data_IF_511987495755
#
_entry.id   IF_511987495755
#
_cell.length_a   1.000
_cell.length_b   1.000
_cell.length_c   1.000
_cell.angle_alpha   90.00
_cell.angle_beta   90.00
_cell.angle_gamma   90.00
#
_symmetry.space_group_name_H-M   'P 1'
#
loop_
_entity.id
_entity.type
_entity.pdbx_description
1 polymer ?
#
# COMPACT_ATOMS: atom_id res chain seq x y z
N UNK A 1 42.94 -15.52 -8.56
CA UNK A 1 42.99 -16.71 -9.04
C UNK A 1 41.41 -17.06 -7.76
N UNK A 2 41.13 -16.82 -6.77
CA UNK A 2 39.83 -17.63 -6.36
C UNK A 2 38.74 -17.30 -6.88
N UNK A 3 38.32 -16.24 -7.78
CA UNK A 3 36.97 -16.05 -8.40
C UNK A 3 36.99 -17.02 -9.67
N UNK A 4 38.28 -17.55 -10.08
CA UNK A 4 38.26 -17.97 -11.18
C UNK A 4 37.56 -19.52 -10.80
N UNK A 5 38.08 -19.95 -9.91
CA UNK A 5 38.39 -21.68 -9.29
C UNK A 5 36.56 -21.11 -8.77
N UNK A 6 35.97 -20.67 -7.90
CA UNK A 6 34.36 -20.35 -8.09
C UNK A 6 33.77 -20.40 -9.06
N UNK A 7 33.73 -20.10 -10.36
CA UNK A 7 33.18 -19.96 -11.51
C UNK A 7 33.15 -21.34 -11.97
N UNK A 8 34.43 -21.74 -12.34
CA UNK A 8 34.54 -23.35 -12.65
C UNK A 8 33.80 -24.58 -11.48
N UNK A 9 33.42 -24.08 -10.01
CA UNK A 9 32.57 -24.84 -9.42
C UNK A 9 31.31 -25.02 -9.60
N UNK A 10 30.46 -23.36 -10.47
CA UNK A 10 29.26 -23.57 -9.81
C UNK A 10 28.31 -24.81 -10.51
N UNK A 11 27.31 -25.13 -9.71
CA UNK A 11 26.46 -26.29 -10.67
C UNK A 11 26.18 -25.50 -11.97
N UNK A 12 25.47 -24.25 -12.04
CA UNK A 12 25.16 -23.85 -13.40
C UNK A 12 25.71 -23.67 -14.41
N UNK A 13 27.25 -23.79 -13.96
CA UNK A 13 28.25 -23.73 -15.27
C UNK A 13 28.55 -25.02 -15.78
N UNK A 14 28.56 -25.98 -15.21
CA UNK A 14 28.66 -27.51 -15.71
C UNK A 14 27.02 -28.29 -16.62
N UNK A 15 26.37 -27.23 -16.04
CA UNK A 15 24.76 -27.59 -16.75
C UNK A 15 25.00 -26.70 -18.16
N UNK A 16 25.37 -25.41 -18.31
CA UNK A 16 25.91 -24.74 -20.02
C UNK A 16 27.08 -25.66 -20.34
N UNK A 17 28.35 -25.88 -19.73
CA UNK A 17 29.18 -26.62 -20.41
C UNK A 17 28.78 -27.99 -21.11
N UNK A 18 27.52 -28.80 -20.14
CA UNK A 18 27.17 -29.98 -20.72
C UNK A 18 26.07 -29.90 -21.82
N UNK A 19 25.07 -28.79 -21.80
CA UNK A 19 24.22 -28.27 -23.03
C UNK A 19 25.17 -28.09 -24.59
N UNK A 20 26.46 -27.16 -24.03
CA UNK A 20 27.41 -27.02 -25.56
C UNK A 20 28.10 -27.74 -25.81
N UNK A 21 28.47 -29.04 -24.92
CA UNK A 21 29.01 -30.09 -25.34
C UNK A 21 28.05 -31.16 -25.95
N UNK A 22 26.79 -31.06 -25.82
CA UNK A 22 25.85 -32.11 -26.94
C UNK A 22 25.07 -31.22 -27.94
N UNK A 23 25.51 -30.22 -28.01
CA UNK A 23 25.16 -29.31 -29.24
C UNK A 23 26.39 -29.78 -30.21
N UNK A 24 27.93 -29.74 -29.68
CA UNK A 24 28.83 -30.56 -30.85
C UNK A 24 28.84 -32.02 -30.80
N UNK A 25 28.30 -32.28 -30.15
CA UNK A 25 28.48 -34.14 -30.06
C UNK A 25 27.09 -34.23 -31.65
N UNK A 26 26.20 -33.46 -31.37
CA UNK A 26 24.92 -33.54 -32.23
C UNK A 26 25.18 -32.88 -33.70
N UNK A 27 25.78 -31.76 -33.85
CA UNK A 27 26.43 -31.44 -34.99
C UNK A 27 27.79 -31.91 -35.92
N UNK A 28 28.18 -32.65 -35.07
CA UNK A 28 29.74 -33.74 -35.39
C UNK A 28 28.58 -35.03 -35.93
N UNK A 29 27.99 -35.38 -35.15
CA UNK A 29 26.97 -36.60 -36.17
C UNK A 29 26.06 -36.64 -37.50
N UNK A 30 25.80 -35.17 -36.86
CA UNK A 30 24.86 -34.14 -38.55
C UNK A 30 25.63 -34.60 -39.78
N UNK A 31 27.02 -33.79 -39.18
CA UNK A 31 28.18 -33.74 -40.32
C UNK A 31 29.09 -35.39 -40.74
N UNK A 32 28.98 -36.48 -40.20
CA UNK A 32 29.43 -37.87 -39.87
C UNK A 32 28.10 -38.19 -40.59
N UNK A 33 26.85 -38.23 -40.48
CA UNK A 33 25.82 -38.77 -41.46
C UNK A 33 25.96 -38.15 -42.81
N UNK A 34 26.11 -37.05 -43.07
CA UNK A 34 26.05 -36.46 -43.97
C UNK A 34 27.10 -37.10 -45.11
N UNK A 35 28.32 -36.89 -44.66
CA UNK A 35 29.72 -37.76 -45.31
C UNK A 35 29.29 -38.98 -45.60
N UNK A 36 29.27 -40.09 -44.27
CA UNK A 36 29.24 -41.13 -44.58
C UNK A 36 27.45 -41.48 -45.15
N UNK A 37 26.72 -40.51 -45.48
CA UNK A 37 25.62 -41.15 -46.68
C UNK A 37 26.43 -40.88 -48.08
N UNK A 38 27.06 -39.39 -48.29
CA UNK A 38 27.15 -38.99 -49.36
C UNK A 38 28.29 -40.32 -49.75
N UNK A 39 29.09 -41.01 -49.26
CA UNK A 39 30.10 -41.98 -49.80
C UNK A 39 29.21 -43.07 -49.86
N UNK A 40 28.65 -43.51 -49.25
CA UNK A 40 27.49 -45.18 -49.37
C UNK A 40 26.85 -44.58 -51.10
N UNK A 41 26.23 -43.63 -51.27
CA UNK A 41 25.91 -43.56 -52.65
C UNK A 41 27.12 -43.96 -53.70
N UNK A 42 27.56 -43.02 -53.09
CA UNK A 42 29.17 -42.90 -54.52
C UNK A 42 29.51 -44.49 -54.87
N UNK A 43 29.52 -45.43 -53.46
CA UNK A 43 29.64 -46.78 -53.41
C UNK A 43 28.91 -47.71 -54.35
N UNK A 44 27.60 -47.46 -53.94
CA UNK A 44 26.54 -48.23 -54.46
C UNK A 44 25.48 -48.45 -55.35
N UNK A 45 25.25 -46.64 -55.65
CA UNK A 45 24.82 -46.23 -56.71
C UNK A 45 25.64 -45.88 -57.89
N UNK A 46 26.74 -45.26 -57.88
CA UNK A 46 27.17 -44.68 -59.30
C UNK A 46 27.83 -45.94 -59.63
N UNK A 47 28.01 -47.24 -59.32
CA UNK A 47 28.27 -48.15 -59.71
C UNK A 47 27.68 -48.79 -60.85
N UNK A 48 26.32 -48.57 -61.19
CA UNK A 48 25.25 -49.29 -61.45
C UNK A 48 25.04 -48.50 -63.24
N UNK A 49 25.00 -49.70 -63.83
CA UNK A 49 25.50 -49.35 -65.20
C UNK A 49 24.47 -48.26 -66.05
N UNK A 50 23.38 -48.13 -65.23
CA UNK A 50 22.38 -47.39 -66.16
C UNK A 50 22.16 -45.87 -65.48
N UNK A 51 23.01 -45.39 -64.55
CA UNK A 51 22.83 -44.01 -63.70
C UNK A 51 24.09 -43.38 -63.85
N UNK A 52 24.95 -43.47 -64.98
CA UNK A 52 25.90 -42.87 -65.91
C UNK A 52 26.00 -41.40 -65.92
N UNK A 53 24.63 -41.20 -67.18
CA UNK A 53 24.05 -40.49 -67.45
C UNK A 53 23.86 -39.29 -66.26
N UNK A 54 24.11 -37.90 -66.38
CA UNK A 54 23.86 -36.80 -65.66
C UNK A 54 22.24 -36.64 -65.54
N UNK A 55 21.28 -37.56 -66.44
CA UNK A 55 19.92 -36.40 -66.47
C UNK A 55 19.24 -38.10 -65.40
N UNK A 56 19.40 -39.11 -64.94
CA UNK A 56 19.62 -40.05 -64.53
C UNK A 56 19.49 -39.69 -62.70
N UNK A 57 20.79 -39.06 -62.90
CA UNK A 57 20.90 -38.64 -61.22
C UNK A 57 20.31 -37.93 -60.98
N UNK A 58 20.20 -36.43 -61.85
CA UNK A 58 19.05 -35.66 -61.57
C UNK A 58 17.61 -36.24 -60.99
N UNK A 59 17.21 -36.60 -61.43
CA UNK A 59 15.75 -37.50 -61.64
C UNK A 59 15.84 -38.69 -60.10
N UNK A 60 16.90 -39.21 -59.85
CA UNK A 60 17.14 -39.78 -58.19
C UNK A 60 17.58 -38.62 -57.39
N UNK A 61 18.08 -37.34 -57.46
CA UNK A 61 18.18 -36.47 -56.76
C UNK A 61 16.53 -35.94 -56.00
N UNK A 62 15.93 -35.45 -57.26
CA UNK A 62 14.16 -35.16 -57.42
C UNK A 62 13.19 -35.98 -56.03
N UNK A 63 13.77 -37.34 -56.00
CA UNK A 63 13.20 -38.32 -55.20
C UNK A 63 13.71 -37.67 -53.55
N UNK A 64 14.54 -36.69 -53.64
CA UNK A 64 15.03 -36.81 -51.82
C UNK A 64 14.73 -35.12 -51.54
N UNK A 65 13.73 -34.57 -52.75
CA UNK A 65 13.42 -33.25 -52.76
C UNK A 65 11.90 -33.09 -51.99
N UNK A 66 11.60 -33.95 -51.99
CA UNK A 66 9.83 -34.17 -51.37
C UNK A 66 10.38 -34.15 -49.49
N UNK A 67 11.22 -35.26 -49.32
CA UNK A 67 11.88 -35.11 -48.20
C UNK A 67 12.65 -33.95 -47.50
N UNK A 68 13.11 -33.23 -48.02
CA UNK A 68 13.78 -31.64 -47.65
C UNK A 68 12.74 -31.04 -47.57
N UNK A 69 11.58 -30.63 -48.61
CA UNK A 69 10.53 -29.84 -48.53
C UNK A 69 9.70 -30.41 -46.87
N UNK A 70 9.55 -31.28 -46.54
CA UNK A 70 9.02 -31.99 -45.05
C UNK A 70 9.71 -31.74 -44.04
N UNK A 71 10.95 -31.85 -44.15
CA UNK A 71 12.01 -31.37 -42.74
C UNK A 71 12.16 -29.71 -43.00
N UNK A 72 12.20 -29.17 -43.86
CA UNK A 72 11.88 -27.42 -44.24
C UNK A 72 10.97 -27.05 -43.59
N UNK A 73 9.85 -27.86 -43.56
CA UNK A 73 8.23 -27.48 -43.18
C UNK A 73 8.04 -28.02 -41.66
N UNK A 74 8.59 -28.91 -41.02
CA UNK A 74 8.33 -29.57 -39.66
C UNK A 74 9.67 -28.59 -39.38
N UNK A 75 10.59 -27.83 -39.33
CA UNK A 75 11.68 -26.70 -38.96
C UNK A 75 10.96 -25.67 -38.68
N UNK A 76 10.17 -25.22 -39.88
CA UNK A 76 9.41 -24.20 -39.50
C UNK A 76 8.22 -24.17 -38.48
N UNK A 77 7.47 -25.27 -38.72
CA UNK A 77 6.32 -25.41 -37.74
C UNK A 77 7.32 -25.32 -36.39
N UNK A 78 8.67 -26.15 -35.76
CA UNK A 78 8.68 -25.84 -34.77
C UNK A 78 9.35 -24.41 -33.82
N UNK A 79 10.01 -23.64 -35.55
CA UNK A 79 9.74 -22.35 -35.30
C UNK A 79 8.90 -21.57 -34.55
N UNK A 80 7.75 -22.17 -35.67
CA UNK A 80 6.02 -21.65 -34.93
C UNK A 80 5.99 -21.50 -33.67
N UNK A 81 5.94 -22.75 -33.09
CA UNK A 81 5.37 -23.40 -31.96
C UNK A 81 6.79 -22.63 -30.95
N UNK A 82 7.75 -22.52 -31.16
CA UNK A 82 8.55 -22.21 -30.00
C UNK A 82 8.24 -20.39 -29.96
N UNK A 83 8.28 -19.55 -30.96
CA UNK A 83 7.45 -17.99 -30.93
C UNK A 83 6.40 -18.13 -30.01
N UNK A 84 5.51 -18.92 -30.48
CA UNK A 84 4.77 -19.30 -29.36
C UNK A 84 4.70 -19.05 -27.90
N UNK A 85 5.56 -20.07 -27.39
CA UNK A 85 5.80 -20.31 -26.31
C UNK A 85 6.65 -19.13 -26.01
N UNK A 86 7.74 -18.64 -26.57
CA UNK A 86 8.16 -17.26 -25.98
C UNK A 86 7.34 -15.91 -25.92
N UNK A 87 6.12 -16.27 -26.73
CA UNK A 87 5.14 -15.14 -26.24
C UNK A 87 4.55 -15.24 -25.30
N UNK A 88 4.32 -16.48 -24.62
CA UNK A 88 3.45 -16.60 -23.86
C UNK A 88 4.42 -16.12 -22.13
N UNK A 89 5.40 -16.68 -22.72
CA UNK A 89 6.98 -16.68 -21.37
C UNK A 89 7.29 -15.07 -21.19
N UNK A 90 7.08 -14.31 -21.99
CA UNK A 90 7.11 -12.85 -22.40
C UNK A 90 6.17 -12.25 -21.78
N UNK A 91 4.86 -12.63 -21.59
CA UNK A 91 3.34 -12.30 -21.11
C UNK A 91 3.69 -12.35 -19.38
N UNK A 92 4.10 -13.54 -19.29
CA UNK A 92 4.03 -14.21 -17.66
C UNK A 92 5.18 -13.30 -17.53
N UNK A 93 6.42 -13.29 -18.03
CA UNK A 93 7.47 -12.25 -17.53
C UNK A 93 7.33 -10.66 -17.25
N UNK A 94 6.25 -10.53 -17.92
CA UNK A 94 5.55 -8.81 -18.00
C UNK A 94 4.53 -8.93 -16.55
N UNK A 95 3.90 -9.83 -16.64
CA UNK A 95 3.39 -9.74 -15.60
C UNK A 95 3.77 -9.57 -13.80
N UNK A 96 4.73 -10.67 -13.88
CA UNK A 96 5.59 -10.39 -12.69
C UNK A 96 6.31 -9.77 -12.38
N UNK A 97 7.05 -8.96 -13.82
CA UNK A 97 7.69 -7.30 -13.76
C UNK A 97 6.68 -6.38 -12.92
N UNK A 98 5.48 -6.26 -13.10
CA UNK A 98 4.60 -5.27 -12.94
C UNK A 98 4.52 -5.33 -11.43
N UNK A 99 4.11 -6.67 -10.97
CA UNK A 99 3.65 -6.69 -9.31
C UNK A 99 5.47 -6.32 -8.89
N UNK A 100 6.48 -6.41 -9.25
CA UNK A 100 7.79 -6.46 -8.49
C UNK A 100 7.83 -4.50 -8.41
N UNK A 101 7.41 -4.06 -9.60
CA UNK A 101 7.55 -2.99 -9.98
C UNK A 101 6.33 -1.97 -8.63
N UNK A 102 5.60 -2.72 -8.52
CA UNK A 102 4.16 -2.02 -7.71
C UNK A 102 5.13 -1.87 -6.28
N UNK A 103 5.51 -3.17 -6.04
CA UNK A 103 5.92 -4.22 -4.19
C UNK A 103 7.06 -3.00 -4.37
N UNK A 104 7.98 -2.91 -5.43
CA UNK A 104 9.55 -1.87 -4.77
C UNK A 104 8.42 -0.89 -4.67
N UNK A 105 7.77 0.37 -5.48
CA UNK A 105 7.08 1.35 -4.90
C UNK A 105 6.51 1.46 -3.98
N UNK A 106 5.03 1.14 -3.38
CA UNK A 106 4.76 0.44 -2.24
C UNK A 106 5.78 0.33 -1.01
N UNK A 107 6.91 -0.25 -1.23
CA UNK A 107 8.21 -0.58 -0.04
C UNK A 107 8.82 0.74 0.22
N UNK A 108 9.01 1.19 -0.43
CA UNK A 108 9.45 2.75 -0.43
C UNK A 108 8.89 3.39 -0.04
N UNK A 109 7.52 3.60 -0.33
CA UNK A 109 6.61 4.86 0.19
C UNK A 109 6.46 4.16 1.34
N UNK A 110 6.11 3.07 2.09
CA UNK A 110 6.12 2.62 3.59
C UNK A 110 7.43 3.35 3.95
N UNK A 111 8.85 3.07 3.56
CA UNK A 111 9.84 3.42 3.90
C UNK A 111 9.77 4.85 4.46
N UNK A 112 9.53 5.59 3.39
CA UNK A 112 9.25 7.25 3.54
C UNK A 112 8.10 7.56 4.65
N UNK A 113 7.30 6.75 4.81
CA UNK A 113 6.30 6.78 5.69
C UNK A 113 6.81 6.58 7.55
N UNK A 114 7.50 6.04 7.55
CA UNK A 114 8.27 5.71 8.89
C UNK A 114 9.38 6.94 8.91
N UNK A 115 10.35 6.76 8.26
CA UNK A 115 11.14 8.15 8.17
C UNK A 115 10.25 9.47 8.74
N UNK A 116 9.07 9.73 7.93
CA UNK A 116 8.71 10.89 8.35
C UNK A 116 8.21 10.99 9.55
N UNK A 117 7.49 9.60 9.88
CA UNK A 117 7.05 9.68 11.07
C UNK A 117 8.05 9.68 12.22
N UNK A 118 9.34 9.36 12.35
CA UNK A 118 10.29 9.42 13.18
C UNK A 118 10.95 11.11 12.84
N UNK A 119 10.78 11.54 12.01
CA UNK A 119 11.41 13.02 12.09
C UNK A 119 10.61 14.36 12.65
N UNK A 120 8.66 13.33 12.67
CA UNK A 120 7.65 14.78 13.35
C UNK A 120 8.25 15.34 14.54
N UNK A 121 8.19 16.26 15.05
CA UNK A 121 8.50 16.82 16.14
C UNK A 121 7.47 18.48 16.92
N UNK A 122 7.33 18.23 18.02
CA UNK A 122 6.56 19.24 18.66
C UNK A 122 7.45 19.42 19.86
N UNK A 123 8.26 20.86 19.84
CA UNK A 123 8.73 21.48 21.37
C UNK A 123 9.88 20.44 21.19
N UNK A 124 10.17 19.54 22.22
CA UNK A 124 11.32 18.41 22.74
C UNK A 124 11.04 16.87 22.07
N UNK A 125 9.56 16.79 21.79
CA UNK A 125 9.42 15.29 21.60
C UNK A 125 9.32 15.10 20.00
N UNK A 126 9.90 13.98 19.92
CA UNK A 126 10.10 13.47 18.15
C UNK A 126 8.99 12.21 18.46
N UNK A 127 8.79 11.72 16.92
CA UNK A 127 8.27 10.25 16.81
C UNK A 127 7.25 10.30 16.99
N UNK A 128 6.80 9.30 17.60
CA UNK A 128 5.29 8.94 18.12
C UNK A 128 4.96 9.75 19.64
N UNK A 129 6.10 10.62 20.37
CA UNK A 129 6.05 11.10 21.41
C UNK A 129 5.13 12.59 20.71
N UNK A 130 5.65 12.68 19.56
CA UNK A 130 5.94 14.43 19.10
C UNK A 130 3.82 14.15 18.37
N UNK A 131 3.26 12.98 18.03
CA UNK A 131 2.02 12.46 17.89
C UNK A 131 1.07 12.74 19.01
N UNK A 132 1.55 12.15 20.35
CA UNK A 132 0.68 12.06 22.03
C UNK A 132 0.93 13.51 22.10
N UNK A 133 2.18 14.21 21.75
CA UNK A 133 2.21 15.72 22.53
C UNK A 133 0.88 16.18 21.45
N UNK A 134 1.09 16.15 19.93
CA UNK A 134 0.06 16.57 19.57
C UNK A 134 -1.71 16.43 19.74
N UNK A 135 -1.70 15.59 19.74
CA UNK A 135 -3.01 14.82 20.73
C UNK A 135 -3.38 15.24 22.20
N UNK A 136 -2.27 15.46 22.65
CA UNK A 136 -2.84 16.46 24.63
C UNK A 136 -3.12 17.85 23.96
N UNK A 137 -2.27 18.27 23.09
CA UNK A 137 -2.52 19.86 22.74
C UNK A 137 -3.68 19.97 22.35
N UNK A 138 -4.72 19.11 21.12
CA UNK A 138 -5.45 19.13 20.66
C UNK A 138 -6.60 18.95 21.67
N UNK A 139 -6.27 17.94 22.58
CA UNK A 139 -7.75 18.04 23.99
C UNK A 139 -7.39 19.54 24.77
N UNK A 140 -6.26 19.60 25.14
CA UNK A 140 -6.19 21.17 25.79
C UNK A 140 -6.99 22.21 24.64
N UNK A 141 -6.82 22.21 23.55
CA UNK A 141 -7.55 23.24 22.92
C UNK A 141 -8.93 24.05 22.97
N UNK A 142 -9.31 22.48 23.60
CA UNK A 142 -10.75 22.28 23.15
C UNK A 142 -11.57 22.93 25.00
N UNK A 143 -11.81 23.51 25.46
CA UNK A 143 -12.23 24.31 26.65
C UNK A 143 -13.26 23.11 27.48
N UNK A 144 -14.00 22.62 26.47
CA UNK A 144 -14.93 21.78 27.43
C UNK A 144 -14.37 20.74 26.96
N UNK A 145 -13.25 19.98 26.97
CA UNK A 145 -12.82 18.64 27.06
C UNK A 145 -12.22 17.78 28.05
N UNK A 146 -11.69 18.34 28.83
CA UNK A 146 -10.99 18.08 30.11
C UNK A 146 -12.61 17.72 31.18
N UNK A 147 -13.67 18.56 31.02
CA UNK A 147 -15.11 18.41 31.32
C UNK A 147 -15.72 16.89 31.06
N UNK A 148 -16.05 17.03 29.83
CA UNK A 148 -16.38 16.12 29.15
C UNK A 148 -15.65 14.89 29.43
N UNK A 149 -14.21 14.45 29.55
CA UNK A 149 -14.14 13.33 29.94
C UNK A 149 -14.79 12.57 31.52
N UNK A 150 -14.90 13.62 32.61
CA UNK A 150 -15.39 13.19 33.50
C UNK A 150 -17.03 12.94 33.64
N UNK A 151 -17.47 13.71 32.57
CA UNK A 151 -19.31 13.88 32.31
C UNK A 151 -19.54 12.89 31.64
N UNK A 152 -18.30 11.50 30.68
CA UNK A 152 -18.89 10.45 30.24
C UNK A 152 -19.09 9.45 31.42
N UNK A 153 -18.62 9.69 32.90
CA UNK A 153 -18.44 8.70 33.57
C UNK A 153 -19.86 8.63 34.09
N UNK A 154 -20.83 10.17 34.36
CA UNK A 154 -22.12 10.09 34.28
C UNK A 154 -23.08 9.85 34.09
N UNK A 155 -24.25 9.18 34.40
CA UNK A 155 -25.52 9.55 33.49
C UNK A 155 -26.32 11.08 33.28
N UNK A 156 -26.88 10.92 32.01
CA UNK A 156 -27.71 12.46 31.87
C UNK A 156 -28.30 12.46 33.46
N UNK A 157 -29.24 12.79 33.55
CA UNK A 157 -30.00 13.12 35.55
C UNK A 157 -28.59 13.82 35.96
N UNK A 158 -27.71 12.77 36.33
CA UNK A 158 -26.51 13.44 37.14
C UNK A 158 -25.73 14.66 36.44
N UNK A 159 -25.60 14.64 35.78
CA UNK A 159 -25.37 15.81 34.89
C UNK A 159 -26.14 16.98 34.88
N UNK A 160 -27.51 17.01 34.76
CA UNK A 160 -28.62 17.93 34.92
C UNK A 160 -28.36 18.38 36.40
N UNK A 161 -28.03 17.97 37.09
CA UNK A 161 -27.97 17.93 38.67
C UNK A 161 -27.11 19.01 38.75
N UNK A 162 -25.62 18.47 38.38
CA UNK A 162 -24.55 19.00 38.17
C UNK A 162 -24.85 20.67 38.14
N UNK A 163 -25.57 20.83 36.48
CA UNK A 163 -25.82 22.17 35.66
C UNK A 163 -26.97 22.64 36.50
N UNK A 164 -27.97 22.32 37.67
CA UNK A 164 -28.90 23.08 38.22
C UNK A 164 -28.34 23.53 39.80
N UNK A 165 -27.20 22.65 40.53
CA UNK A 165 -27.07 22.85 41.98
C UNK A 165 -25.26 23.71 41.73
N UNK A 166 -24.57 23.62 40.43
CA UNK A 166 -23.07 24.61 39.78
C UNK A 166 -22.72 23.74 40.73
N UNK A 167 -22.14 22.65 41.59
CA UNK A 167 -21.50 22.14 42.36
C UNK A 167 -21.07 20.77 41.54
N UNK A 168 -20.07 20.24 42.25
CA UNK A 168 -19.60 19.14 41.97
C UNK A 168 -18.95 18.27 43.29
N UNK A 169 -19.28 17.15 43.74
CA UNK A 169 -18.33 16.76 45.06
C UNK A 169 -18.50 15.07 45.06
N UNK A 170 -17.21 14.71 45.36
CA UNK A 170 -16.41 13.09 44.74
C UNK A 170 -17.70 12.20 45.87
N UNK A 171 -18.48 13.03 47.51
CA UNK A 171 -19.25 12.32 47.68
C UNK A 171 -20.77 12.38 47.14
N UNK A 172 -20.95 12.93 46.31
CA UNK A 172 -22.33 13.10 45.42
C UNK A 172 -22.39 12.27 44.59
N UNK A 173 -20.86 12.27 43.62
CA UNK A 173 -21.02 11.37 42.55
C UNK A 173 -19.68 10.26 42.93
N UNK A 174 -19.44 9.12 43.58
CA UNK A 174 -18.53 8.29 43.76
C UNK A 174 -18.17 7.72 42.34
N UNK A 175 -18.44 7.81 41.38
CA UNK A 175 -18.16 7.58 39.86
C UNK A 175 -16.63 8.39 39.30
N UNK A 176 -16.47 9.44 40.67
CA UNK A 176 -15.53 10.39 39.48
C UNK A 176 -14.51 10.52 40.75
N UNK A 177 -13.25 10.22 39.98
CA UNK A 177 -11.74 10.96 40.66
C UNK A 177 -11.60 12.33 41.00
N UNK A 178 -10.72 12.08 42.14
CA UNK A 178 -10.69 13.69 42.32
C UNK A 178 -10.08 14.68 41.68
N UNK A 179 -9.44 14.24 40.09
CA UNK A 179 -9.28 14.66 39.43
C UNK A 179 -10.50 15.18 38.08
N UNK A 180 -11.29 14.08 38.23
CA UNK A 180 -12.54 14.49 37.47
C UNK A 180 -13.66 15.81 37.89
N UNK A 181 -13.44 15.50 39.58
CA UNK A 181 -14.49 16.68 40.12
C UNK A 181 -14.00 17.44 40.01
N UNK A 182 -12.25 18.03 39.79
CA UNK A 182 -11.46 19.42 39.63
C UNK A 182 -11.94 19.78 38.37
N UNK A 183 -11.55 18.98 37.33
CA UNK A 183 -12.34 19.41 35.89
C UNK A 183 -13.62 19.55 35.82
N UNK A 184 -14.55 19.07 36.25
CA UNK A 184 -16.25 19.78 36.33
C UNK A 184 -16.19 21.12 36.92
N UNK A 185 -15.08 21.08 38.22
CA UNK A 185 -15.03 22.40 38.90
C UNK A 185 -14.54 23.93 38.18
N UNK A 186 -13.67 23.25 37.92
CA UNK A 186 -12.89 24.59 36.94
C UNK A 186 -14.05 24.81 35.50
N UNK A 187 -14.96 24.04 34.77
CA UNK A 187 -15.81 23.72 33.90
C UNK A 187 -16.93 24.89 34.59
N UNK A 188 -16.71 24.46 35.45
CA UNK A 188 -18.70 25.38 36.26
C UNK A 188 -17.96 27.06 36.26
N UNK A 189 -16.91 27.45 37.62
CA UNK A 189 -16.12 28.22 37.30
C UNK A 189 -16.41 29.43 35.89
N UNK A 190 -16.41 28.63 34.51
CA UNK A 190 -16.50 29.59 33.36
C UNK A 190 -18.23 29.44 32.95
N UNK A 191 -18.59 28.49 33.52
CA UNK A 191 -19.97 28.49 33.09
C UNK A 191 -20.63 27.27 33.05
N UNK A 192 -22.46 27.10 33.08
CA UNK A 192 -22.43 26.11 32.50
C UNK A 192 -22.20 25.39 31.30
N UNK A 193 -21.49 26.27 30.64
CA UNK A 193 -21.60 26.03 29.59
C UNK A 193 -21.37 24.07 28.49
N UNK A 194 -19.88 24.44 29.03
CA UNK A 194 -19.69 22.78 29.02
C UNK A 194 -20.70 21.32 29.53
N UNK A 195 -21.56 21.95 30.27
CA UNK A 195 -22.18 21.05 30.57
C UNK A 195 -23.25 20.87 29.53
N UNK A 196 -23.89 22.08 29.24
CA UNK A 196 -24.49 22.74 28.05
C UNK A 196 -24.35 22.23 26.95
N UNK A 197 -23.66 22.21 26.65
CA UNK A 197 -22.75 21.31 24.80
C UNK A 197 -22.42 19.87 24.98
N UNK A 198 -22.07 18.97 26.22
CA UNK A 198 -21.88 17.72 26.54
C UNK A 198 -24.02 16.89 26.46
N UNK A 199 -24.71 17.84 27.07
CA UNK A 199 -25.88 17.53 27.18
C UNK A 199 -26.48 17.49 25.19
N UNK A 200 -26.07 18.50 24.96
CA UNK A 200 -26.54 18.75 23.15
C UNK A 200 -25.86 17.51 22.45
N UNK A 201 -27.07 16.81 21.81
CA UNK A 201 -26.56 15.67 20.84
C UNK A 201 -26.41 16.37 19.54
N UNK A 202 -26.58 17.66 19.08
CA UNK A 202 -26.22 18.01 17.57
C UNK A 202 -24.64 17.49 17.04
N UNK A 203 -24.72 17.12 16.28
CA UNK A 203 -23.45 16.67 15.48
C UNK A 203 -22.82 18.38 14.64
N UNK A 204 -23.80 18.89 14.72
CA UNK A 204 -23.12 20.14 13.33
C UNK A 204 -22.47 20.93 14.96
N UNK A 205 -22.66 21.13 15.77
CA UNK A 205 -22.10 21.50 17.07
C UNK A 205 -20.61 20.86 17.37
N UNK A 206 -20.75 19.91 17.30
CA UNK A 206 -19.59 18.88 17.82
C UNK A 206 -18.52 18.88 16.74
N UNK A 207 -18.97 19.62 15.60
CA UNK A 207 -17.88 19.41 14.30
C UNK A 207 -17.75 20.65 14.40
N UNK A 208 -17.83 22.24 14.55
CA UNK A 208 -17.62 23.03 14.97
C UNK A 208 -16.51 23.44 15.81
N UNK A 209 -17.03 22.77 16.97
CA UNK A 209 -15.94 22.63 18.03
C UNK A 209 -14.85 21.85 18.15
N UNK A 210 -14.56 20.64 17.15
CA UNK A 210 -13.59 20.07 17.20
C UNK A 210 -12.94 20.73 15.85
N UNK A 211 -13.37 21.13 14.93
CA UNK A 211 -13.15 22.50 13.98
C UNK A 211 -12.21 23.63 13.98
N UNK A 212 -12.71 23.94 15.40
CA UNK A 212 -12.33 25.48 16.11
C UNK A 212 -10.85 24.91 16.71
N UNK A 213 -10.97 23.89 18.02
CA UNK A 213 -9.82 23.42 18.69
C UNK A 213 -8.74 22.69 17.57
N UNK A 214 -9.10 21.63 16.88
CA UNK A 214 -8.02 21.64 15.21
C UNK A 214 -7.38 22.56 15.01
N UNK A 215 -8.10 23.87 14.15
CA UNK A 215 -7.74 25.02 13.25
C UNK A 215 -6.62 25.59 14.52
N UNK A 216 -6.75 25.67 15.56
CA UNK A 216 -5.70 25.95 16.70
C UNK A 216 -4.04 25.37 16.89
N UNK A 217 -4.57 24.13 16.84
CA UNK A 217 -3.52 23.09 16.63
C UNK A 217 -2.84 22.88 15.64
N UNK A 218 -3.55 23.42 14.33
CA UNK A 218 -2.98 23.11 13.09
C UNK A 218 -2.01 24.71 12.81
N UNK A 219 -2.82 25.63 13.34
CA UNK A 219 -2.06 26.85 13.04
C UNK A 219 -0.73 26.99 13.34
N UNK A 220 -0.44 26.08 14.23
CA UNK A 220 0.93 26.11 15.44
C UNK A 220 2.05 24.79 15.09
N UNK A 221 0.93 23.63 14.57
CA UNK A 221 2.05 22.35 14.27
C UNK A 221 1.88 21.39 13.08
N UNK A 222 0.93 22.38 12.18
CA UNK A 222 0.73 21.17 11.39
C UNK A 222 1.85 20.90 9.95
N UNK A 223 2.31 22.15 9.94
CA UNK A 223 3.61 22.05 9.16
C UNK A 223 4.90 21.05 9.15
N UNK A 224 5.09 20.85 10.41
CA UNK A 224 6.00 19.89 11.15
C UNK A 224 5.25 18.26 10.70
N UNK A 225 3.61 17.98 10.62
CA UNK A 225 3.28 16.94 10.40
C UNK A 225 2.65 16.73 8.90
N UNK A 226 2.78 17.36 7.76
CA UNK A 226 2.00 18.04 6.55
C UNK A 226 2.58 16.82 5.81
N UNK A 227 4.34 16.97 5.50
CA UNK A 227 4.89 15.47 5.04
C UNK A 227 4.69 14.29 5.15
N UNK A 228 4.36 14.03 6.77
CA UNK A 228 3.56 12.84 7.15
C UNK A 228 2.18 12.59 6.59
N UNK A 229 1.27 13.46 7.26
CA UNK A 229 -0.19 13.05 6.39
C UNK A 229 -0.15 12.82 4.62
N UNK A 230 0.54 14.05 4.16
CA UNK A 230 0.74 13.59 2.39
C UNK A 230 1.22 12.56 2.15
N UNK A 231 2.42 11.86 2.72
CA UNK A 231 2.70 10.76 1.85
C UNK A 231 2.21 9.74 2.67
N UNK A 232 1.09 9.20 3.86
CA UNK A 232 0.37 8.59 3.80
C UNK A 232 -0.59 8.38 2.50
N UNK A 233 -0.95 10.02 2.53
CA UNK A 233 -2.38 9.71 2.10
C UNK A 233 -1.93 9.42 -0.13
N UNK A 234 -0.22 9.63 -0.35
CA UNK A 234 0.01 9.03 -1.71
C UNK A 234 0.38 7.91 -1.91
N UNK A 235 0.81 7.27 -0.33
CA UNK A 235 0.59 5.48 0.12
C UNK A 235 -0.75 4.89 0.02
N UNK A 236 -1.55 5.44 1.05
CA UNK A 236 -2.95 4.58 0.54
C UNK A 236 -3.64 4.84 -1.22
N UNK A 237 -3.34 6.47 -1.66
CA UNK A 237 -3.97 6.66 -3.34
C UNK A 237 -2.85 5.51 -4.47
N UNK A 238 -1.52 5.39 -4.20
CA UNK A 238 -1.27 4.07 -4.79
C UNK A 238 -2.02 3.04 -4.96
N UNK A 239 -1.91 2.61 -3.58
CA UNK A 239 -2.42 1.40 -3.79
C UNK A 239 -4.09 0.76 -3.99
N UNK A 240 -5.05 2.05 -4.05
CA UNK A 240 -6.09 2.47 -4.49
C UNK A 240 -5.67 2.46 -6.26
N UNK A 241 -5.23 3.32 -6.70
CA UNK A 241 -4.94 3.51 -8.11
C UNK A 241 -3.88 2.87 -9.07
N UNK A 242 -3.82 1.80 -8.68
CA UNK A 242 -2.49 1.23 -9.20
C UNK A 242 -3.53 0.09 -9.76
N UNK A 243 -3.13 0.45 -10.88
CA UNK A 243 -4.19 -0.96 -12.29
C UNK A 243 -2.49 -2.32 -12.02
N UNK A 244 -1.76 -2.45 -11.49
CA UNK A 244 -0.99 -3.30 -11.34
C UNK A 244 -0.77 -4.31 -10.12
N UNK A 245 -2.43 -4.25 -8.92
CA UNK A 245 -2.32 -5.39 -8.55
C UNK A 245 -4.22 -5.62 -8.27
N UNK A 246 -4.68 -6.52 -8.03
CA UNK A 246 -6.26 -6.61 -7.96
C UNK A 246 -7.08 -5.79 -6.27
N UNK A 247 -7.93 -6.33 -6.71
CA UNK A 247 -8.88 -5.76 -5.46
C UNK A 247 -8.48 -6.40 -4.11
N UNK A 248 -8.05 -7.60 -4.00
CA UNK A 248 -7.85 -8.44 -3.10
C UNK A 248 -6.47 -8.40 -2.36
N UNK A 249 -5.35 -8.08 -3.33
CA UNK A 249 -3.83 -7.48 -2.95
C UNK A 249 -4.09 -6.33 -2.52
N UNK A 250 -5.13 -5.15 -3.15
CA UNK A 250 -5.05 -3.82 -2.49
C UNK A 250 -5.70 -3.77 -1.06
N UNK A 251 -6.63 -4.70 -0.56
CA UNK A 251 -6.82 -4.49 0.39
C UNK A 251 -5.88 -5.28 1.93
N UNK A 252 -4.84 -6.06 0.92
CA UNK A 252 -4.14 -6.81 1.59
C UNK A 252 -2.39 -5.56 1.68
N UNK A 253 -2.33 -5.29 0.97
CA UNK A 253 -1.24 -3.67 1.01
C UNK A 253 -1.40 -2.84 1.88
N UNK A 254 -2.69 -2.40 2.00
CA UNK A 254 -3.35 -1.55 2.71
C UNK A 254 -3.56 -1.68 4.10
N UNK A 255 -3.34 -3.33 4.72
CA UNK A 255 -3.51 -3.92 5.72
C UNK A 255 -2.09 -3.77 6.27
N UNK A 256 -0.86 -3.85 5.81
CA UNK A 256 0.07 -3.61 6.24
C UNK A 256 0.76 -2.07 6.30
N UNK A 257 0.22 -1.03 5.35
CA UNK A 257 0.00 0.02 6.01
C UNK A 257 -0.51 0.74 7.53
N UNK A 258 -1.55 -0.01 7.56
CA UNK A 258 -2.58 -0.55 8.73
C UNK A 258 -2.08 -0.72 10.26
N UNK A 259 -0.96 -1.64 9.36
CA UNK A 259 -0.25 -2.52 10.85
C UNK A 259 1.07 -1.79 11.01
N UNK A 260 1.40 -0.61 10.63
CA UNK A 260 2.50 0.09 10.86
C UNK A 260 2.15 1.06 11.51
N UNK A 261 1.29 1.58 11.70
CA UNK A 261 0.49 2.81 12.40
C UNK A 261 -0.10 2.73 13.69
N UNK A 262 0.73 3.44 14.73
CA UNK A 262 0.81 3.83 16.40
C UNK A 262 -0.54 4.16 16.69
N UNK A 263 -1.47 3.84 17.73
CA UNK A 263 -2.39 4.39 18.30
C UNK A 263 -1.94 6.00 18.25
N UNK A 264 -1.35 6.63 18.37
CA UNK A 264 -1.41 8.42 18.12
C UNK A 264 -1.42 8.54 17.13
N UNK A 265 -0.63 7.67 16.32
CA UNK A 265 -1.13 8.44 14.74
C UNK A 265 -2.15 8.34 14.00
N UNK A 266 -2.97 7.20 14.58
CA UNK A 266 -4.28 6.96 14.03
C UNK A 266 -5.56 8.23 14.59
N UNK A 267 -5.28 8.51 15.95
CA UNK A 267 -5.99 9.39 16.60
C UNK A 267 -5.67 11.22 15.73
N UNK A 268 -4.38 11.19 15.36
CA UNK A 268 -4.08 12.03 14.45
C UNK A 268 -4.18 12.44 13.28
N UNK A 269 -4.60 11.22 12.46
CA UNK A 269 -5.14 11.16 11.24
C UNK A 269 -6.46 11.34 10.99
N UNK A 270 -6.62 10.45 12.20
CA UNK A 270 -8.52 10.75 12.00
C UNK A 270 -8.98 11.95 12.59
N UNK A 271 -8.56 13.09 13.36
CA UNK A 271 -8.61 14.33 13.16
C UNK A 271 -8.38 15.35 12.57
N UNK A 272 -7.19 14.79 11.46
CA UNK A 272 -6.93 15.14 10.44
C UNK A 272 -8.24 15.35 9.03
N UNK A 273 -8.27 13.99 8.87
CA UNK A 273 -9.63 13.26 8.35
C UNK A 273 -11.07 14.21 8.48
N UNK A 274 -11.60 14.50 9.42
CA UNK A 274 -12.79 15.00 9.40
C UNK A 274 -12.64 16.52 9.70
N UNK A 275 -11.73 16.81 9.41
CA UNK A 275 -11.80 18.42 10.14
C UNK A 275 -11.30 19.17 8.70
N UNK A 276 -11.63 20.02 8.04
CA UNK A 276 -11.52 20.71 6.93
C UNK A 276 -10.56 22.02 7.61
N UNK A 277 -9.76 21.68 7.04
CA UNK A 277 -8.75 23.57 7.46
C UNK A 277 -8.76 24.23 6.71
N UNK A 278 -9.03 25.45 6.91
CA UNK A 278 -8.87 26.90 5.98
C UNK A 278 -8.09 27.75 6.93
N UNK A 279 -7.17 27.62 6.44
CA UNK A 279 -6.15 28.70 7.06
C UNK A 279 -5.56 29.85 6.30
N UNK A 280 -5.44 30.95 6.82
CA UNK A 280 -5.12 32.20 6.03
C UNK A 280 -4.08 31.89 5.12
N UNK A 281 -4.05 32.34 4.01
CA UNK A 281 -3.20 32.18 2.93
C UNK A 281 -2.86 30.78 2.33
N UNK A 282 -3.84 29.66 3.04
CA UNK A 282 -3.65 28.47 2.09
C UNK A 282 -4.83 27.75 2.12
N UNK A 283 -5.66 28.54 1.40
CA UNK A 283 -7.49 28.21 1.21
C UNK A 283 -7.65 26.94 0.40
N UNK A 284 -6.66 26.40 -0.42
CA UNK A 284 -6.88 25.32 -0.89
C UNK A 284 -6.21 24.05 -0.30
N UNK A 285 -5.62 24.27 0.96
CA UNK A 285 -5.20 23.12 1.25
C UNK A 285 -5.91 21.93 2.25
N UNK A 286 -6.20 20.99 1.32
CA UNK A 286 -6.72 19.86 1.49
C UNK A 286 -5.77 18.46 2.41
N UNK A 287 -5.02 18.85 3.59
CA UNK A 287 -3.74 18.29 4.27
C UNK A 287 -5.04 17.28 4.97
N UNK A 288 -5.94 16.11 4.12
CA UNK A 288 -6.57 15.26 4.97
C UNK A 288 -8.02 15.43 4.63
N UNK A 289 -8.86 15.99 5.19
CA UNK A 289 -10.47 16.30 4.17
C UNK A 289 -10.63 16.72 2.75
N UNK A 290 -11.09 16.44 2.30
CA UNK A 290 -12.06 15.12 2.49
C UNK A 290 -11.18 14.05 1.61
N UNK A 291 -9.83 13.68 1.08
CA UNK A 291 -9.69 13.00 0.26
C UNK A 291 -8.90 11.88 1.09
N UNK A 292 -8.48 12.34 2.28
CA UNK A 292 -7.74 11.14 3.52
C UNK A 292 -8.98 10.02 3.22
N UNK A 293 -10.31 10.90 4.04
CA UNK A 293 -11.37 10.51 4.73
C UNK A 293 -11.56 9.29 4.10
N UNK A 294 -11.77 9.70 2.56
CA UNK A 294 -12.03 8.67 1.94
C UNK A 294 -11.43 7.34 1.97
N UNK A 295 -10.12 7.65 1.58
CA UNK A 295 -9.33 6.55 2.07
C UNK A 295 -8.90 5.60 2.77
N UNK A 296 -9.33 6.24 4.07
CA UNK A 296 -9.34 5.91 5.70
C UNK A 296 -10.38 4.53 5.32
N UNK A 297 -11.68 5.11 4.91
CA UNK A 297 -13.16 4.11 5.14
C UNK A 297 -12.78 3.35 4.31
N UNK A 298 -12.27 3.40 3.18
CA UNK A 298 -12.10 2.29 1.53
C UNK A 298 -11.39 0.99 2.63
N UNK A 299 -10.38 1.31 3.26
CA UNK A 299 -9.31 0.67 3.31
C UNK A 299 -9.20 -0.13 5.27
N UNK A 300 -10.76 0.99 5.60
CA UNK A 300 -10.45 -0.06 6.95
C UNK A 300 -9.05 0.33 7.89
N UNK A 301 -8.60 2.08 7.72
CA UNK A 301 -7.28 1.94 8.22
C UNK A 301 -7.35 2.13 9.76
N UNK A 302 -8.76 2.79 10.35
CA UNK A 302 -8.75 3.28 11.49
C UNK A 302 -9.82 2.10 12.72
N UNK A 303 -9.67 0.87 12.05
CA UNK A 303 -9.92 -0.66 12.59
C UNK A 303 -9.29 -0.36 13.77
N UNK A 304 -8.23 -0.09 14.23
CA UNK A 304 -7.31 -0.58 14.91
C UNK A 304 -7.25 0.81 16.49
N UNK A 305 -8.28 2.23 15.92
CA UNK A 305 -8.16 2.66 16.86
C UNK A 305 -9.17 2.59 17.50
N UNK A 306 -8.73 2.74 19.37
CA UNK A 306 -9.42 2.65 20.60
C UNK A 306 -10.26 3.72 20.34
N UNK A 307 -11.35 3.02 20.88
CA UNK A 307 -13.06 4.32 20.98
C UNK A 307 -12.25 5.22 22.19
N UNK A 308 -11.65 4.75 23.05
CA UNK A 308 -11.06 5.54 24.51
C UNK A 308 -10.33 6.74 23.66
N UNK A 309 -9.70 6.50 22.88
CA UNK A 309 -8.52 7.35 22.24
C UNK A 309 -9.12 8.27 21.35
N UNK A 310 -10.89 8.74 21.29
CA UNK A 310 -11.05 9.49 20.53
C UNK A 310 -11.88 10.50 21.81
N UNK A 311 -11.55 11.78 21.64
CA UNK A 311 -12.05 12.72 22.40
C UNK A 311 -13.54 12.30 22.22
N UNK A 312 -14.18 12.67 21.80
CA UNK A 312 -15.49 12.40 22.21
C UNK A 312 -16.11 11.55 20.57
N UNK A 313 -17.18 10.49 21.54
CA UNK A 313 -17.55 9.57 20.65
C UNK A 313 -18.27 9.93 19.71
N UNK A 314 -19.08 11.19 19.72
CA UNK A 314 -19.89 11.75 18.41
C UNK A 314 -19.08 11.92 17.00
N UNK A 315 -18.00 12.11 17.97
CA UNK A 315 -16.80 12.22 16.27
C UNK A 315 -16.51 11.34 15.53
N UNK A 316 -16.86 9.82 15.98
CA UNK A 316 -16.65 8.95 15.20
C UNK A 316 -18.46 8.95 13.97
N UNK A 317 -19.51 9.25 14.45
CA UNK A 317 -20.25 9.93 13.74
C UNK A 317 -20.30 11.11 12.75
N UNK A 318 -19.46 11.98 13.13
CA UNK A 318 -19.21 13.17 12.63
C UNK A 318 -18.23 12.58 11.14
N UNK A 319 -17.37 11.62 11.36
CA UNK A 319 -16.59 11.12 10.42
C UNK A 319 -17.31 10.25 9.66
N UNK A 320 -17.86 9.17 9.95
CA UNK A 320 -18.98 8.17 8.78
C UNK A 320 -19.85 9.00 8.10
N UNK A 321 -20.64 10.57 8.50
CA UNK A 321 -21.09 11.78 8.35
C UNK A 321 -20.94 12.01 6.90
N UNK A 322 -19.57 12.03 7.47
CA UNK A 322 -18.32 13.20 5.92
C UNK A 322 -17.94 12.35 5.00
N UNK A 323 -17.73 10.77 5.06
CA UNK A 323 -17.84 9.62 4.49
C UNK A 323 -18.80 9.77 3.55
N UNK A 324 -20.27 9.52 3.91
CA UNK A 324 -21.60 9.24 3.16
C UNK A 324 -22.13 10.09 2.12
N UNK A 325 -20.93 11.64 2.91
CA UNK A 325 -21.34 13.21 1.78
C UNK A 325 -20.58 13.17 1.00
N UNK A 326 -19.40 12.50 1.13
CA UNK A 326 -18.13 12.34 -0.12
C UNK A 326 -18.67 11.35 -0.99
N UNK A 327 -19.23 10.40 -0.30
CA UNK A 327 -19.77 9.14 -1.64
C UNK A 327 -20.58 9.33 -3.09
N UNK A 328 -21.67 10.46 -2.28
CA UNK A 328 -22.84 10.61 -2.57
C UNK A 328 -22.47 11.93 -4.13
N UNK A 329 -20.84 12.53 -3.58
CA UNK A 329 -20.58 13.35 -4.58
C UNK A 329 -19.87 12.95 -5.73
#
# INVERSE_FOLDING_TARGET
MKCIVNFLTSPKTWRIFGEFLLFIMLFMLVIGAWVYFGNWIQLNVDGVEGLKDAETRGLFGDQFGAINALFSGMAFSALICTLLLQRKELSEARSTADHQRFESTFFQLLRLHNENSEKVKIIQKTGIEAFEALNEKLKSRDIDFTGFCALQKLSRPQIRQIKDDKKVTQNDFPELEASDVANIDEALERGVGTLDNFLDEGLPMHEEKVRAAYKKVAEEYIDNFSHYFRNLYHTLKYINDSKLIDSKEKAGYAKFVRSQLSEAELVAIFYNSITKIELSGRNDMELGYPKMAALLHKFDILQNMSPRSIIHPLHLNIFKKNVEEISCK
#
